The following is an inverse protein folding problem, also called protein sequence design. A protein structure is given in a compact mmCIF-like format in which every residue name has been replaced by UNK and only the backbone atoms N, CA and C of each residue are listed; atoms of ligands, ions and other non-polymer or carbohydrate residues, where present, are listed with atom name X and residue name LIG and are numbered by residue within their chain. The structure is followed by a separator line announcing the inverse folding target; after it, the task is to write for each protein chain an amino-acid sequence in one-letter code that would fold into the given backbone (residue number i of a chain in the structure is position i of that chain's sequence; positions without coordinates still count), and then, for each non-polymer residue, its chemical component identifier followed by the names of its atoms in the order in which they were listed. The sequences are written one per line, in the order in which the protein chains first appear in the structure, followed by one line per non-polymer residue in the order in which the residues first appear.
data_IF_545996624701
#
_entry.id   IF_545996624701
#
_cell.length_a   1.000
_cell.length_b   1.000
_cell.length_c   1.000
_cell.angle_alpha   90.00
_cell.angle_beta   90.00
_cell.angle_gamma   90.00
#
_symmetry.space_group_name_H-M   'P 1'
#
loop_
_entity.id
_entity.type
_entity.pdbx_description
1 polymer ?
#
# COMPACT_ATOMS: atom_id res chain seq x y z
N UNK A 1 -8.31 8.82 10.91
CA UNK A 1 -8.73 9.00 9.70
C UNK A 1 -7.83 7.77 9.22
N UNK A 2 -8.40 7.22 7.97
CA UNK A 2 -7.98 6.46 7.49
C UNK A 2 -6.13 6.68 6.66
N UNK A 3 -5.40 5.88 7.04
CA UNK A 3 -4.14 6.23 6.34
C UNK A 3 -4.00 5.69 4.67
N UNK A 4 -4.90 6.78 4.24
CA UNK A 4 -5.38 6.67 2.72
C UNK A 4 -4.17 7.03 1.96
N UNK A 5 -3.08 7.67 2.60
CA UNK A 5 -2.16 8.49 1.71
C UNK A 5 -0.87 7.52 1.80
N UNK A 6 -0.24 7.00 0.46
CA UNK A 6 0.33 5.68 -0.08
C UNK A 6 1.64 6.64 0.37
N UNK A 7 2.24 7.54 0.71
CA UNK A 7 3.26 8.76 0.47
C UNK A 7 3.87 8.57 1.58
N UNK A 8 3.93 7.92 2.42
CA UNK A 8 4.62 7.97 4.15
C UNK A 8 5.69 7.09 3.82
N UNK A 9 6.63 7.10 5.12
CA UNK A 9 7.48 6.63 5.42
C UNK A 9 8.10 5.41 5.12
N UNK A 10 6.33 5.02 5.35
CA UNK A 10 6.28 3.31 5.58
C UNK A 10 6.31 2.86 4.09
N UNK A 11 5.44 3.69 3.47
CA UNK A 11 5.68 3.18 1.82
C UNK A 11 6.97 2.88 1.56
N UNK A 12 7.94 4.10 2.13
CA UNK A 12 9.72 3.75 1.77
C UNK A 12 10.27 2.15 2.25
N UNK A 13 9.88 2.25 3.25
CA UNK A 13 9.90 0.94 4.10
C UNK A 13 9.69 -0.42 3.41
N UNK A 14 8.40 -0.16 3.08
CA UNK A 14 7.81 -2.18 2.42
C UNK A 14 8.47 -2.04 1.22
N UNK A 15 8.95 -0.62 0.10
CA UNK A 15 9.42 -0.65 -0.77
C UNK A 15 10.54 -1.98 -1.00
N UNK A 16 11.38 -0.75 0.17
CA UNK A 16 12.87 -1.71 0.77
C UNK A 16 13.07 -3.51 0.96
N UNK A 17 11.77 -3.42 1.81
CA UNK A 17 11.38 -4.50 1.84
C UNK A 17 10.83 -5.89 0.43
N UNK A 18 10.27 -5.32 0.01
CA UNK A 18 9.52 -5.71 -1.44
C UNK A 18 11.10 -6.09 -2.71
N UNK A 19 11.52 -5.11 -2.26
CA UNK A 19 12.81 -5.15 -3.49
C UNK A 19 13.79 -6.72 -2.86
N UNK A 20 14.07 -6.92 -1.54
CA UNK A 20 14.56 -7.73 -0.97
C UNK A 20 13.91 -9.01 -1.49
N UNK A 21 12.24 -9.25 -1.18
CA UNK A 21 11.35 -10.21 -1.57
C UNK A 21 11.84 -10.50 -3.65
N UNK A 22 11.72 -9.70 -4.39
CA UNK A 22 12.50 -10.04 -5.42
C UNK A 22 13.45 -10.50 -5.32
N UNK A 23 14.63 -9.94 -4.80
CA UNK A 23 15.79 -10.94 -4.91
C UNK A 23 16.32 -12.59 -4.43
N UNK A 24 14.99 -12.61 -3.07
CA UNK A 24 15.33 -13.98 -2.81
C UNK A 24 14.27 -14.73 -3.14
N UNK A 25 13.35 -14.43 -4.74
CA UNK A 25 12.57 -15.26 -5.32
C UNK A 25 13.55 -15.06 -6.96
N UNK A 26 14.86 -15.32 -6.47
CA UNK A 26 16.24 -15.20 -8.03
C UNK A 26 15.95 -14.24 -8.62
N UNK A 27 15.24 -13.13 -8.69
CA UNK A 27 15.28 -12.13 -9.74
C UNK A 27 15.94 -11.05 -9.10
N UNK A 28 16.54 -9.99 -10.61
CA UNK A 28 16.90 -8.86 -10.62
C UNK A 28 16.16 -7.77 -10.42
N UNK A 29 15.71 -7.16 -9.19
CA UNK A 29 15.39 -5.73 -8.71
C UNK A 29 15.82 -4.21 -9.85
N UNK A 30 17.04 -4.75 -10.42
CA UNK A 30 17.33 -3.12 -10.93
C UNK A 30 17.01 -3.47 -12.67
N UNK A 31 16.61 -4.61 -12.85
CA UNK A 31 15.94 -5.02 -14.08
C UNK A 31 14.67 -3.72 -14.73
N UNK A 32 15.08 -3.58 -16.11
CA UNK A 32 13.89 -2.18 -16.46
C UNK A 32 12.08 -2.62 -15.94
N UNK A 33 11.94 -3.51 -15.75
CA UNK A 33 10.73 -4.01 -15.86
C UNK A 33 10.31 -3.99 -14.21
N UNK A 34 11.10 -4.02 -13.15
CA UNK A 34 11.28 -4.25 -12.24
C UNK A 34 11.78 -3.07 -11.44
N UNK A 35 11.97 -1.60 -11.59
CA UNK A 35 12.72 -0.66 -11.21
C UNK A 35 11.55 -0.29 -10.13
N UNK A 36 10.12 -0.31 -10.58
CA UNK A 36 8.78 0.39 -9.83
C UNK A 36 7.92 -0.84 -9.41
N UNK A 37 8.17 -1.52 -9.59
CA UNK A 37 7.26 -2.91 -9.07
C UNK A 37 7.98 -3.18 -7.20
N UNK A 38 8.65 -2.61 -6.52
CA UNK A 38 8.87 -2.53 -5.01
C UNK A 38 7.90 -1.58 -4.82
N UNK A 39 7.80 -0.64 -5.07
CA UNK A 39 7.22 0.81 -4.71
C UNK A 39 5.47 0.60 -5.01
N UNK A 40 5.04 -0.01 -5.93
CA UNK A 40 4.23 -0.72 -6.49
C UNK A 40 3.33 -1.28 -5.22
N UNK A 41 4.30 -2.64 -5.44
CA UNK A 41 3.40 -3.52 -4.40
C UNK A 41 3.76 -2.90 -2.87
N UNK A 42 4.51 -2.19 -2.65
CA UNK A 42 4.43 -1.50 -1.45
C UNK A 42 2.61 -0.68 -1.06
N UNK A 43 2.57 -0.11 -2.35
CA UNK A 43 1.08 0.94 -2.35
C UNK A 43 0.40 0.09 -2.30
N UNK A 44 0.22 -1.31 -3.28
CA UNK A 44 -0.82 -2.02 -3.01
C UNK A 44 -0.97 -3.02 -1.91
N UNK A 45 -0.18 -3.47 -1.06
CA UNK A 45 -0.17 -3.71 0.03
C UNK A 45 -1.13 -2.87 1.41
N UNK A 46 -0.50 -1.53 1.00
CA UNK A 46 -1.33 -0.75 1.76
C UNK A 46 -2.49 -0.44 1.43
N UNK A 47 -3.00 -0.17 0.48
CA UNK A 47 -4.36 -0.37 -0.30
C UNK A 47 -5.29 -1.24 0.35
N UNK A 48 -4.92 -3.19 -0.17
CA UNK A 48 -5.35 -4.33 0.23
C UNK A 48 -5.88 -4.32 1.97
N UNK A 49 -4.85 -4.08 2.55
CA UNK A 49 -4.96 -3.46 4.35
C UNK A 49 -5.59 -2.58 4.90
N UNK A 50 -5.93 -1.06 3.63
CA UNK A 50 -6.17 0.23 4.51
C UNK A 50 -7.64 -0.25 5.85
N UNK A 51 -8.31 -1.57 5.65
CA UNK A 51 -9.47 -1.56 6.54
C UNK A 51 -9.47 -1.79 7.30
N UNK A 52 -7.82 -2.27 7.86
CA UNK A 52 -7.72 -2.19 9.38
C UNK A 52 -7.65 -0.78 9.83
N UNK A 53 -7.43 -0.10 9.10
CA UNK A 53 -7.82 1.57 10.25
C UNK A 53 -8.87 2.11 10.01
N UNK A 54 -9.94 1.94 8.99
CA UNK A 54 -11.18 1.94 8.50
C UNK A 54 -12.06 2.45 9.97
N UNK A 55 -12.61 3.24 9.81
CA UNK A 55 -14.19 3.53 10.96
C UNK A 55 -15.30 3.06 10.30
N UNK A 56 -15.75 1.45 10.28
CA UNK A 56 -17.08 1.23 9.50
C UNK A 56 -17.99 2.27 9.74
N UNK A 57 -18.59 3.28 11.18
CA UNK A 57 -19.35 3.75 11.53
C UNK A 57 -19.33 5.20 10.71
N UNK A 58 -17.66 5.22 10.53
CA UNK A 58 -17.80 6.40 9.72
C UNK A 58 -18.19 6.64 8.11
N UNK A 59 -17.73 5.66 8.13
CA UNK A 59 -17.83 4.93 6.43
C UNK A 59 -19.65 5.39 6.18
N UNK A 60 -19.93 4.41 6.75
CA UNK A 60 -21.91 4.22 7.49
C UNK A 60 -22.77 5.49 6.86
N UNK A 61 -22.17 6.32 8.04
CA UNK A 61 -22.90 7.37 8.34
C UNK A 61 -22.08 8.89 7.27
N UNK A 62 -21.74 8.35 6.28
CA UNK A 62 -21.04 9.02 5.04
C UNK A 62 -22.03 9.31 3.99
N UNK A 63 -22.78 7.60 4.43
CA UNK A 63 -23.86 7.64 3.22
C UNK A 63 -25.29 7.56 3.10
N UNK A 64 -25.58 8.40 4.44
CA UNK A 64 -26.56 8.86 5.12
C UNK A 64 -27.24 10.01 4.30
N UNK A 65 -28.26 10.71 3.91
CA UNK A 65 -29.37 11.75 3.50
C UNK A 65 -29.65 12.11 4.20
N UNK A 66 -30.33 13.39 4.72
CA UNK A 66 -30.98 13.96 5.32
C UNK A 66 -32.06 13.92 4.68
N UNK A 67 -34.03 13.57 4.73
CA UNK A 67 -34.93 13.52 3.78
C UNK A 67 -35.62 15.39 4.15
#
# INVERSE_FOLDING_TARGET
MPRTDTNTPATSLLARNMARVIELLGEDPEREGLLKTPERVAKALQFLTQGYTQDPRAILTSALFEE
#
